data_IF_222982710235
#
_entry.id   IF_222982710235
#
_cell.length_a   1.000
_cell.length_b   1.000
_cell.length_c   1.000
_cell.angle_alpha   90.00
_cell.angle_beta   90.00
_cell.angle_gamma   90.00
#
_symmetry.space_group_name_H-M   'P 1'
#
loop_
_entity.id
_entity.type
_entity.pdbx_description
1 polymer ?
#
# COMPACT_ATOMS: atom_id res chain seq x y z
N UNK A 1 -12.94 -14.27 11.01
CA UNK A 1 -12.37 -12.86 11.57
C UNK A 1 -12.72 -11.84 10.41
N UNK A 2 -13.05 -10.33 10.96
CA UNK A 2 -12.92 -9.65 9.38
C UNK A 2 -11.74 -9.34 8.25
N UNK A 3 -11.77 -9.08 7.40
CA UNK A 3 -10.70 -8.70 6.34
C UNK A 3 -9.83 -7.67 6.92
N UNK A 4 -8.91 -6.70 6.74
CA UNK A 4 -8.46 -5.62 6.88
C UNK A 4 -8.04 -5.33 5.80
N UNK A 5 -7.63 -3.86 5.31
CA UNK A 5 -6.94 -3.39 4.43
C UNK A 5 -5.22 -2.82 4.88
N UNK A 6 -5.10 -2.83 3.90
CA UNK A 6 -3.35 -2.13 4.59
C UNK A 6 -3.15 -0.72 4.02
N UNK A 7 -4.66 -0.07 3.86
CA UNK A 7 -4.81 1.48 3.19
C UNK A 7 -5.20 2.17 4.53
N UNK A 8 -5.32 3.27 4.70
CA UNK A 8 -6.12 3.74 5.89
C UNK A 8 -5.82 5.41 6.14
N UNK A 9 -6.45 6.09 6.50
CA UNK A 9 -6.29 7.37 6.84
C UNK A 9 -6.81 7.60 8.67
N UNK A 10 -6.25 8.10 9.39
CA UNK A 10 -6.78 8.68 11.26
C UNK A 10 -5.70 9.67 11.53
N UNK A 11 -6.70 11.36 11.84
CA UNK A 11 -6.25 11.78 12.68
C UNK A 11 -7.01 12.01 14.12
N UNK A 12 -6.27 12.17 15.15
CA UNK A 12 -6.84 12.59 16.17
C UNK A 12 -6.09 14.42 16.50
N UNK A 13 -6.67 15.15 17.01
CA UNK A 13 -6.34 16.71 17.27
C UNK A 13 -6.75 17.15 19.01
N UNK A 14 -5.89 17.98 19.63
CA UNK A 14 -6.42 17.94 21.04
C UNK A 14 -5.69 19.74 21.34
N UNK A 15 -6.13 20.25 21.86
CA UNK A 15 -5.19 21.82 22.62
C UNK A 15 -5.37 21.16 23.85
N UNK A 16 -3.98 22.10 25.04
CA UNK A 16 -3.56 21.80 26.09
C UNK A 16 -3.01 23.15 26.13
N UNK A 17 -3.38 23.93 27.07
CA UNK A 17 -3.48 25.32 27.75
C UNK A 17 -3.05 26.17 26.42
N UNK A 18 -2.10 26.98 25.76
CA UNK A 18 -1.66 27.70 24.47
C UNK A 18 -1.34 26.83 23.64
N UNK A 19 -1.39 25.64 23.94
CA UNK A 19 -0.76 24.31 22.49
C UNK A 19 -1.73 23.83 21.80
N UNK A 20 -2.03 23.89 20.94
CA UNK A 20 -2.47 22.87 19.74
C UNK A 20 -1.66 21.56 19.22
N UNK A 21 -2.37 20.38 19.11
CA UNK A 21 -1.68 19.41 18.41
C UNK A 21 -2.31 18.14 17.90
N UNK A 22 -1.89 17.67 16.90
CA UNK A 22 -2.48 16.66 15.47
C UNK A 22 -1.59 15.99 15.76
N UNK A 23 -1.96 14.57 15.49
CA UNK A 23 -1.78 13.30 14.80
C UNK A 23 -2.17 13.19 13.53
N UNK A 24 -1.42 12.53 12.62
CA UNK A 24 -1.97 12.19 11.52
C UNK A 24 -1.06 10.84 11.31
N UNK A 25 -1.70 10.22 10.55
CA UNK A 25 -1.66 8.81 10.01
C UNK A 25 -2.51 8.61 8.71
N UNK A 26 -1.17 8.16 7.43
CA UNK A 26 -1.59 7.38 6.20
C UNK A 26 -0.81 6.17 6.23
N UNK A 27 -1.45 5.29 6.22
CA UNK A 27 -1.02 4.02 5.83
C UNK A 27 -1.46 3.23 4.47
N UNK A 28 -0.45 3.24 4.11
CA UNK A 28 -0.05 2.76 2.36
C UNK A 28 0.02 0.79 2.11
N UNK A 29 0.05 0.27 1.24
CA UNK A 29 0.18 -0.82 1.24
C UNK A 29 1.88 -1.44 1.55
N UNK A 30 2.45 -2.68 2.01
CA UNK A 30 3.45 -2.59 1.85
C UNK A 30 4.00 -4.21 2.18
N UNK A 31 4.98 -4.73 1.85
CA UNK A 31 5.55 -6.27 2.18
C UNK A 31 5.50 -6.35 3.71
N UNK A 32 6.18 -5.41 4.47
CA UNK A 32 6.13 -5.68 5.64
C UNK A 32 5.20 -4.48 6.27
N UNK A 33 6.08 -4.32 7.52
CA UNK A 33 5.27 -3.10 8.62
C UNK A 33 7.09 -2.14 8.60
N UNK A 34 6.56 -1.00 7.92
CA UNK A 34 7.54 0.46 8.32
C UNK A 34 7.03 1.81 8.58
N UNK A 35 7.20 1.73 9.33
CA UNK A 35 6.44 3.32 10.90
C UNK A 35 7.54 4.36 10.67
N UNK A 36 7.27 5.43 9.48
CA UNK A 36 7.72 6.38 9.19
C UNK A 36 7.38 7.90 10.21
N UNK A 37 8.16 8.21 11.17
CA UNK A 37 7.38 9.64 12.30
C UNK A 37 8.49 10.39 12.32
N UNK A 38 7.29 12.24 11.73
CA UNK A 38 7.87 13.19 11.71
C UNK A 38 7.27 13.69 12.85
N UNK A 39 8.02 14.19 13.74
CA UNK A 39 7.99 15.11 14.93
C UNK A 39 8.86 16.53 14.78
N UNK A 40 8.18 17.47 15.10
CA UNK A 40 9.03 18.80 15.57
C UNK A 40 10.31 18.47 16.32
N UNK A 41 10.80 19.57 15.88
CA UNK A 41 12.31 19.39 16.52
C UNK A 41 11.92 20.05 18.08
N UNK A 42 12.44 18.89 18.99
CA UNK A 42 12.42 19.15 20.90
C UNK A 42 11.82 17.91 21.20
N UNK A 43 10.81 17.28 20.34
CA UNK A 43 9.50 16.20 20.77
C UNK A 43 10.38 15.18 20.13
N UNK A 44 11.21 14.92 20.04
CA UNK A 44 11.81 13.56 19.96
C UNK A 44 11.72 12.53 20.54
N UNK A 45 10.99 12.31 21.78
CA UNK A 45 10.25 11.54 22.50
C UNK A 45 8.75 10.84 21.89
N UNK A 46 8.07 11.77 21.93
CA UNK A 46 7.05 11.00 20.80
C UNK A 46 7.29 10.68 19.97
N UNK A 47 7.93 10.70 18.99
CA UNK A 47 8.90 9.81 17.93
C UNK A 47 9.05 8.16 18.33
N UNK A 48 9.35 8.05 19.21
CA UNK A 48 9.89 6.38 19.61
C UNK A 48 8.83 5.85 20.63
N UNK A 49 7.71 6.60 21.35
CA UNK A 49 6.54 6.37 21.77
C UNK A 49 5.48 5.90 20.57
N UNK A 50 5.63 7.08 19.57
CA UNK A 50 4.92 6.65 18.53
C UNK A 50 5.19 5.21 17.81
N UNK A 51 6.72 4.87 17.54
CA UNK A 51 6.77 3.77 16.45
C UNK A 51 6.82 2.70 17.53
N UNK A 52 7.11 2.60 18.48
CA UNK A 52 6.43 1.52 19.54
C UNK A 52 5.02 1.19 19.73
N UNK A 53 3.85 2.35 19.98
CA UNK A 53 2.99 1.63 19.61
C UNK A 53 2.35 1.22 18.48
N UNK A 54 3.18 1.53 17.82
CA UNK A 54 2.38 1.68 15.84
C UNK A 54 3.04 0.20 15.67
N UNK A 55 3.95 -0.36 15.82
CA UNK A 55 4.64 -1.42 15.75
C UNK A 55 3.91 -2.89 16.51
N UNK A 56 3.48 -2.18 17.76
CA UNK A 56 2.95 -3.33 18.08
C UNK A 56 1.34 -3.33 17.91
N UNK A 57 0.65 -2.08 17.34
CA UNK A 57 -0.72 -2.22 16.99
C UNK A 57 -0.69 -2.81 15.36
N UNK A 58 0.20 -3.04 14.91
CA UNK A 58 -0.04 -3.59 13.17
C UNK A 58 1.26 -4.38 12.75
N UNK A 59 0.98 -5.04 11.98
CA UNK A 59 1.93 -5.92 11.35
C UNK A 59 2.50 -6.11 9.86
N UNK A 60 1.30 -5.28 9.40
CA UNK A 60 1.83 -4.33 8.01
C UNK A 60 1.30 -3.42 7.14
N UNK A 61 2.25 -2.81 6.17
CA UNK A 61 1.99 -1.93 5.50
C UNK A 61 3.36 -1.02 5.99
N UNK A 62 3.34 0.18 4.93
CA UNK A 62 4.14 1.81 5.24
C UNK A 62 2.92 2.81 6.04
N UNK A 63 3.30 2.90 7.32
CA UNK A 63 3.16 3.83 8.07
C UNK A 63 3.81 5.55 7.90
N UNK A 64 2.89 6.76 7.19
CA UNK A 64 3.25 7.87 7.55
C UNK A 64 2.90 8.19 8.94
N UNK A 65 3.26 8.75 9.90
CA UNK A 65 3.05 9.44 10.95
C UNK A 65 3.63 10.90 11.02
N UNK A 66 2.95 11.65 11.41
CA UNK A 66 3.05 12.87 11.93
C UNK A 66 2.53 13.51 12.65
N UNK A 67 3.43 14.57 14.11
CA UNK A 67 2.66 15.16 14.92
C UNK A 67 3.33 16.31 14.62
N UNK A 68 1.93 17.38 14.08
CA UNK A 68 2.03 19.05 14.58
C UNK A 68 1.87 19.46 16.11
N UNK A 69 2.69 20.47 16.28
CA UNK A 69 2.35 21.31 17.34
C UNK A 69 2.30 22.72 17.38
N UNK A 70 1.33 23.05 17.54
CA UNK A 70 1.45 24.65 17.61
C UNK A 70 0.87 25.75 18.75
N UNK A 71 1.84 26.44 18.96
CA UNK A 71 1.53 27.42 19.67
C UNK A 71 0.68 28.61 19.35
N UNK A 72 -0.18 28.74 20.34
CA UNK A 72 -0.84 30.18 19.93
C UNK A 72 0.00 31.33 21.00
N UNK A 73 0.77 31.14 21.51
CA UNK A 73 0.97 31.63 22.92
C UNK A 73 2.34 32.53 23.02
N UNK A 74 3.21 32.32 21.60
CA UNK A 74 4.48 33.11 21.71
C UNK A 74 4.58 33.38 20.44
N UNK A 75 4.74 34.70 20.07
CA UNK A 75 5.94 35.06 19.38
C UNK A 75 7.07 35.00 19.90
N UNK A 76 7.80 34.53 19.49
CA UNK A 76 9.43 34.15 19.96
C UNK A 76 9.72 35.45 21.04
N UNK A 77 10.05 35.50 22.40
CA UNK A 77 10.19 36.15 22.94
C UNK A 77 11.68 36.36 22.60
N UNK A 78 12.58 37.34 22.15
CA UNK A 78 14.02 37.67 22.57
C UNK A 78 14.33 37.86 23.71
N UNK A 79 15.26 36.73 24.32
CA UNK A 79 16.04 36.63 25.22
C UNK A 79 17.36 36.98 25.26
N UNK A 80 17.62 38.57 26.14
CA UNK A 80 19.92 38.92 26.05
C UNK A 80 20.20 37.60 26.94
N UNK A 81 20.93 37.16 26.51
CA UNK A 81 22.16 36.12 27.29
C UNK A 81 22.78 37.52 27.59
N UNK A 82 22.72 38.05 28.83
CA UNK A 82 23.34 38.57 29.70
C UNK A 82 25.15 38.42 30.19
N UNK A 83 25.35 36.95 30.20
CA UNK A 83 26.44 36.79 29.96
C UNK A 83 27.15 36.94 29.01
N UNK A 84 27.03 36.32 27.99
CA UNK A 84 27.23 36.41 26.67
C UNK A 84 28.10 37.94 26.45
N UNK A 85 26.54 38.69 26.51
CA UNK A 85 26.56 40.22 26.38
C UNK A 85 27.57 40.92 27.29
N UNK A 86 28.03 40.77 28.22
CA UNK A 86 28.71 41.29 29.37
C UNK A 86 30.66 40.84 29.03
N UNK A 87 30.78 39.41 28.76
CA UNK A 87 32.12 39.13 28.11
C UNK A 87 32.80 39.86 26.63
N UNK A 88 31.35 40.15 25.89
CA UNK A 88 31.60 40.91 24.65
C UNK A 88 31.93 42.13 24.70
N UNK A 89 31.21 43.09 25.88
CA UNK A 89 31.42 44.10 26.34
C UNK A 89 33.02 44.19 26.80
N UNK A 90 33.25 43.87 27.74
CA UNK A 90 34.55 43.85 28.40
C UNK A 90 35.71 43.34 27.51
N UNK A 91 35.59 42.28 26.05
CA UNK A 91 36.32 42.12 25.57
C UNK A 91 36.51 43.55 24.36
N UNK A 92 35.27 43.70 23.86
CA UNK A 92 34.98 45.12 23.28
C UNK A 92 36.14 46.04 24.08
N UNK A 93 36.45 46.86 25.50
CA UNK A 93 36.89 47.79 26.30
C UNK A 93 38.37 47.19 25.97
N UNK A 94 38.75 46.32 26.14
CA UNK A 94 40.33 46.20 25.90
C UNK A 94 40.83 46.52 24.55
N UNK A 95 40.39 46.47 23.43
CA UNK A 95 40.55 46.63 21.94
C UNK A 95 40.74 48.06 22.04
N UNK A 96 42.41 48.44 21.63
CA UNK A 96 42.78 49.83 21.18
C UNK A 96 42.32 49.68 19.77
N UNK A 97 41.33 50.64 19.28
CA UNK A 97 40.95 50.74 18.27
C UNK A 97 42.11 51.79 17.55
N UNK A 98 42.25 51.53 15.86
CA UNK A 98 43.27 52.47 15.26
C UNK A 98 42.28 54.05 14.86
N UNK A 99 43.04 55.33 14.20
CA UNK A 99 42.54 56.77 14.26
C UNK A 99 41.52 55.86 12.46
N UNK A 100 39.96 56.39 13.18
CA UNK A 100 38.94 56.29 11.76
C UNK A 100 37.99 54.88 12.09
N UNK A 101 38.28 53.82 13.40
CA UNK A 101 37.75 52.91 13.22
C UNK A 101 36.59 53.56 14.94
N UNK A 102 35.44 53.04 14.83
CA UNK A 102 34.44 54.06 15.82
C UNK A 102 34.35 52.68 16.93
N UNK A 103 34.25 52.57 17.88
CA UNK A 103 33.90 51.89 18.80
C UNK A 103 32.78 51.17 18.83
N UNK A 104 32.97 49.73 18.74
CA UNK A 104 31.07 48.91 19.25
C UNK A 104 29.91 49.32 19.16
N UNK A 105 28.68 49.44 18.59
CA UNK A 105 27.68 49.80 19.44
C UNK A 105 27.03 48.67 19.97
N UNK A 106 25.81 48.91 20.67
CA UNK A 106 24.94 47.61 21.06
C UNK A 106 24.10 47.26 20.61
N UNK A 107 23.79 47.63 19.21
CA UNK A 107 23.34 47.11 18.28
C UNK A 107 23.72 46.26 17.54
N UNK A 108 25.22 46.61 16.83
CA UNK A 108 26.51 45.65 16.86
C UNK A 108 26.62 44.72 17.63
N UNK A 109 26.55 44.36 18.81
CA UNK A 109 26.70 43.87 19.69
C UNK A 109 25.66 42.92 19.84
N UNK A 110 24.13 43.24 19.83
CA UNK A 110 23.19 42.39 20.23
C UNK A 110 22.89 41.46 18.33
N UNK A 111 23.47 41.94 17.67
CA UNK A 111 23.67 41.23 16.44
C UNK A 111 24.40 39.53 16.33
N UNK A 112 25.47 40.00 17.41
CA UNK A 112 26.36 38.78 17.11
C UNK A 112 25.49 37.54 17.77
N UNK A 113 25.43 36.12 16.83
CA UNK A 113 24.47 35.32 17.24
C UNK A 113 24.85 34.27 18.54
N UNK A 114 24.16 33.84 19.31
CA UNK A 114 24.39 33.83 21.13
C UNK A 114 24.26 35.11 22.35
N UNK A 115 24.05 36.42 21.86
CA UNK A 115 23.57 37.21 22.57
C UNK A 115 22.23 37.69 22.40
N UNK A 116 21.71 37.36 21.38
CA UNK A 116 19.84 37.25 21.49
C UNK A 116 19.59 36.09 20.98
N UNK A 117 19.10 35.34 22.47
CA UNK A 117 18.57 33.75 22.11
C UNK A 117 16.90 33.98 22.10
N UNK A 118 16.78 33.48 20.75
CA UNK A 118 15.32 33.12 21.28
C UNK A 118 14.64 32.08 21.63
N UNK A 119 14.04 31.95 23.33
CA UNK A 119 14.02 30.78 24.07
C UNK A 119 12.47 30.21 23.82
N UNK A 120 12.88 29.26 23.21
CA UNK A 120 11.65 28.08 22.83
C UNK A 120 11.44 27.68 24.30
N UNK A 121 10.29 28.07 24.95
CA UNK A 121 9.86 27.19 25.99
C UNK A 121 9.97 25.96 25.84
N UNK A 122 10.77 24.87 26.10
CA UNK A 122 10.90 23.50 25.68
C UNK A 122 10.79 23.08 26.94
N UNK A 123 10.61 23.06 28.12
CA UNK A 123 10.83 22.28 29.37
C UNK A 123 9.48 22.06 30.19
N UNK A 124 9.08 23.37 29.97
CA UNK A 124 7.71 23.13 30.84
C UNK A 124 6.16 22.89 29.87
N UNK A 125 6.78 23.06 28.67
CA UNK A 125 5.57 22.57 27.92
C UNK A 125 5.73 20.78 27.35
N UNK A 126 6.31 20.78 27.18
CA UNK A 126 6.75 18.85 27.27
C UNK A 126 5.93 18.45 28.08
N UNK A 127 6.62 18.69 29.52
CA UNK A 127 5.74 17.98 30.71
C UNK A 127 4.00 17.84 30.36
N UNK A 128 3.63 19.08 30.19
CA UNK A 128 2.19 19.40 30.09
C UNK A 128 1.61 18.83 28.72
N UNK A 129 2.17 18.30 28.27
CA UNK A 129 1.94 17.90 26.21
C UNK A 129 2.11 16.74 26.07
N UNK A 130 2.73 15.82 27.37
CA UNK A 130 3.02 14.66 27.20
C UNK A 130 2.01 13.99 27.03
N UNK A 131 1.09 14.13 28.39
CA UNK A 131 -0.11 13.17 28.76
C UNK A 131 -1.02 13.04 27.41
N UNK A 132 -1.72 14.47 26.91
CA UNK A 132 -2.93 14.86 26.28
C UNK A 132 -2.01 14.14 24.70
N UNK A 133 -0.74 14.49 24.22
CA UNK A 133 -0.17 14.24 23.03
C UNK A 133 -0.36 12.30 23.00
N UNK A 134 -0.20 11.47 23.94
CA UNK A 134 0.12 10.50 24.02
C UNK A 134 -1.36 10.19 23.74
N UNK A 135 -2.29 10.81 24.57
CA UNK A 135 -3.69 10.07 24.63
C UNK A 135 -4.16 10.16 23.10
N UNK A 136 -4.37 11.39 23.01
CA UNK A 136 -4.45 11.46 21.02
C UNK A 136 -3.67 10.27 19.84
N UNK A 137 -2.21 10.02 20.07
CA UNK A 137 -1.72 9.33 19.24
C UNK A 137 -2.63 7.37 19.90
N UNK A 138 -2.83 7.34 20.87
CA UNK A 138 -3.61 5.97 20.94
C UNK A 138 -5.45 6.14 20.28
N UNK A 139 -6.10 7.37 20.55
CA UNK A 139 -6.36 7.65 20.12
C UNK A 139 -6.50 7.60 18.57
N UNK A 140 -5.02 8.32 17.61
CA UNK A 140 -5.22 7.97 16.14
C UNK A 140 -5.15 6.57 15.71
N UNK A 141 -4.39 5.48 16.67
CA UNK A 141 -3.49 4.00 16.07
C UNK A 141 -5.46 3.32 16.47
N UNK A 142 -6.48 3.92 17.43
CA UNK A 142 -7.55 3.18 17.12
C UNK A 142 -8.44 3.52 16.45
N UNK A 143 -8.52 4.58 15.70
CA UNK A 143 -9.23 5.45 14.65
C UNK A 143 -8.77 5.02 13.06
N UNK A 144 -7.57 4.22 13.07
CA UNK A 144 -6.57 3.79 11.92
C UNK A 144 -7.06 2.33 12.21
N UNK A 145 -7.24 1.25 12.86
CA UNK A 145 -7.24 0.09 13.11
C UNK A 145 -9.26 0.53 12.46
N UNK A 146 -9.78 0.91 12.97
CA UNK A 146 -11.30 0.92 12.15
C UNK A 146 -11.24 1.65 10.99
N UNK A 147 -10.79 2.36 10.61
CA UNK A 147 -10.93 2.52 9.10
C UNK A 147 -9.75 1.58 8.38
N UNK A 148 -9.07 0.50 8.32
CA UNK A 148 -8.88 -0.25 8.30
C UNK A 148 -9.58 -1.68 8.08
N UNK A 149 -10.26 -1.82 9.22
CA UNK A 149 -11.43 -2.99 9.38
C UNK A 149 -12.48 -2.23 8.26
N UNK A 150 -12.99 -1.22 8.32
CA UNK A 150 -14.10 -0.65 7.44
C UNK A 150 -13.69 -0.87 5.68
N UNK A 151 -12.83 0.27 5.48
CA UNK A 151 -12.44 -0.57 4.02
C UNK A 151 -11.75 -2.13 4.11
N UNK A 152 -11.28 -3.26 5.10
CA UNK A 152 -11.45 -4.51 4.06
C UNK A 152 -13.09 -4.57 3.95
N UNK A 153 -13.78 -4.56 5.27
CA UNK A 153 -14.86 -4.96 4.47
C UNK A 153 -15.87 -4.78 3.11
N UNK A 154 -15.27 -3.24 2.68
CA UNK A 154 -15.00 -2.97 1.02
C UNK A 154 -14.87 -3.78 0.27
N UNK A 155 -13.31 -3.84 0.36
CA UNK A 155 -12.74 -5.13 -0.66
C UNK A 155 -13.12 -6.67 -0.38
N UNK A 156 -13.49 -6.96 0.89
CA UNK A 156 -14.35 -8.33 0.95
C UNK A 156 -15.11 -8.27 -0.26
N UNK A 157 -16.18 -7.67 0.44
CA UNK A 157 -17.49 -7.02 -0.99
C UNK A 157 -16.99 -7.52 -2.63
N UNK A 158 -16.09 -6.29 -2.74
CA UNK A 158 -15.49 -6.51 -4.32
C UNK A 158 -14.77 -7.46 -4.94
N UNK A 159 -13.68 -7.83 -4.06
CA UNK A 159 -13.46 -9.68 -4.22
C UNK A 159 -14.53 -10.61 -4.57
N UNK A 160 -15.24 -11.04 -3.54
CA UNK A 160 -16.33 -11.49 -4.04
C UNK A 160 -17.04 -11.48 -4.96
N UNK A 161 -17.40 -10.02 -5.53
CA UNK A 161 -18.11 -10.15 -6.70
C UNK A 161 -17.14 -10.43 -8.04
N UNK A 162 -15.69 -10.41 -7.62
CA UNK A 162 -15.05 -10.72 -8.69
C UNK A 162 -15.10 -12.08 -9.19
N UNK A 163 -14.74 -12.72 -7.56
CA UNK A 163 -14.69 -14.26 -7.41
C UNK A 163 -16.48 -14.57 -8.43
N UNK A 164 -17.43 -14.04 -8.16
CA UNK A 164 -18.91 -14.53 -8.49
C UNK A 164 -18.86 -14.42 -10.27
N UNK A 165 -18.28 -13.32 -9.91
CA UNK A 165 -18.04 -13.02 -12.12
C UNK A 165 -16.61 -14.34 -12.58
N UNK A 166 -16.28 -14.31 -11.69
CA UNK A 166 -14.39 -15.36 -12.13
C UNK A 166 -15.93 -17.08 -12.38
N UNK A 167 -16.53 -17.41 -11.12
CA UNK A 167 -17.26 -18.58 -11.39
C UNK A 167 -17.73 -18.75 -12.81
N UNK A 168 -18.57 -17.34 -13.00
CA UNK A 168 -19.82 -17.49 -14.12
C UNK A 168 -19.19 -17.65 -15.05
N UNK A 169 -17.91 -17.22 -15.23
CA UNK A 169 -17.43 -17.22 -17.09
C UNK A 169 -16.46 -18.44 -16.99
N UNK A 170 -15.93 -19.25 -16.02
CA UNK A 170 -15.77 -20.94 -15.91
C UNK A 170 -16.48 -21.18 -16.16
N UNK A 171 -17.62 -21.60 -15.58
CA UNK A 171 -19.29 -22.14 -16.41
C UNK A 171 -19.26 -22.13 -17.44
N UNK A 172 -19.44 -20.98 -18.06
CA UNK A 172 -19.53 -20.30 -19.43
C UNK A 172 -18.79 -21.26 -20.29
N UNK A 173 -17.64 -21.45 -19.86
CA UNK A 173 -16.01 -22.07 -20.49
C UNK A 173 -16.82 -22.94 -20.61
N UNK A 174 -17.02 -24.25 -19.50
CA UNK A 174 -17.30 -25.55 -19.42
C UNK A 174 -18.49 -25.95 -20.13
N UNK A 175 -19.32 -24.92 -20.12
CA UNK A 175 -20.22 -24.98 -21.01
C UNK A 175 -20.46 -24.92 -22.21
N UNK A 176 -19.40 -24.23 -22.84
CA UNK A 176 -19.36 -23.78 -24.22
C UNK A 176 -19.15 -25.54 -25.51
N UNK A 177 -19.92 -24.94 -26.51
CA UNK A 177 -20.30 -25.83 -27.13
C UNK A 177 -19.17 -26.12 -28.32
N UNK A 178 -18.31 -25.16 -28.62
CA UNK A 178 -17.04 -25.31 -29.25
C UNK A 178 -15.52 -26.17 -28.56
N UNK A 179 -15.56 -26.50 -27.12
CA UNK A 179 -15.25 -27.11 -26.34
C UNK A 179 -15.28 -29.01 -26.81
N UNK A 180 -16.61 -29.27 -27.26
CA UNK A 180 -16.74 -30.51 -27.29
C UNK A 180 -15.95 -31.07 -28.66
N UNK A 181 -15.32 -32.67 -28.38
CA UNK A 181 -14.76 -33.70 -29.08
C UNK A 181 -15.28 -33.19 -30.47
N UNK A 182 -16.60 -33.19 -31.10
CA UNK A 182 -16.95 -33.24 -32.25
C UNK A 182 -16.56 -31.68 -32.61
N UNK A 183 -16.86 -30.58 -31.75
CA UNK A 183 -16.31 -29.17 -32.56
C UNK A 183 -14.87 -29.01 -32.78
N UNK A 184 -13.80 -29.80 -31.78
CA UNK A 184 -12.43 -30.09 -31.76
C UNK A 184 -12.28 -30.74 -33.44
N UNK A 185 -12.58 -31.69 -33.45
CA UNK A 185 -12.44 -32.48 -34.31
C UNK A 185 -12.81 -31.82 -35.95
N UNK A 186 -13.79 -31.19 -36.13
CA UNK A 186 -14.41 -30.28 -37.21
C UNK A 186 -13.31 -29.12 -37.72
N UNK A 187 -13.00 -28.81 -36.29
CA UNK A 187 -11.96 -27.50 -36.44
C UNK A 187 -10.43 -27.94 -36.68
N UNK A 188 -10.38 -29.44 -36.16
CA UNK A 188 -8.72 -29.73 -36.58
C UNK A 188 -8.94 -30.55 -37.89
N UNK A 189 -9.79 -31.04 -38.55
CA UNK A 189 -10.19 -30.89 -40.26
C UNK A 189 -10.44 -30.23 -40.75
N UNK A 190 -10.93 -29.08 -40.88
CA UNK A 190 -10.66 -27.69 -41.65
C UNK A 190 -9.15 -27.32 -41.60
N UNK A 191 -8.47 -26.94 -40.47
CA UNK A 191 -7.35 -26.89 -40.46
C UNK A 191 -6.13 -27.98 -41.32
N UNK A 192 -6.16 -29.61 -41.04
CA UNK A 192 -5.68 -30.04 -42.00
C UNK A 192 -6.02 -30.04 -43.43
N UNK A 193 -7.36 -30.28 -43.90
CA UNK A 193 -7.77 -29.60 -44.68
C UNK A 193 -7.11 -28.27 -45.87
N UNK A 194 -6.95 -27.31 -45.01
CA UNK A 194 -5.96 -26.31 -45.77
C UNK A 194 -4.54 -26.38 -45.59
N UNK A 195 -4.00 -27.12 -44.82
CA UNK A 195 -2.86 -27.55 -44.97
C UNK A 195 -2.48 -28.16 -46.04
N UNK A 196 -3.06 -29.51 -46.80
CA UNK A 196 -3.14 -30.50 -47.97
C UNK A 196 -3.05 -29.55 -48.93
N UNK A 197 -4.20 -28.47 -48.94
CA UNK A 197 -4.55 -27.86 -50.32
C UNK A 197 -3.42 -27.03 -50.50
N UNK A 198 -2.58 -26.41 -49.53
CA UNK A 198 -0.88 -25.81 -49.68
C UNK A 198 0.19 -26.61 -50.15
N UNK A 199 -0.04 -27.88 -49.91
CA UNK A 199 1.34 -28.43 -50.03
C UNK A 199 0.82 -30.18 -50.37
N UNK A 200 1.36 -30.38 -51.31
CA UNK A 200 0.96 -31.96 -51.93
C UNK A 200 2.13 -32.65 -51.88
N UNK A 201 2.83 -32.21 -50.59
CA UNK A 201 3.98 -33.27 -49.97
C UNK A 201 3.69 -33.61 -48.51
N UNK A 202 3.09 -33.53 -47.80
CA UNK A 202 2.55 -34.21 -46.48
C UNK A 202 2.46 -35.41 -46.00
N UNK A 203 3.43 -36.09 -45.55
CA UNK A 203 2.84 -38.00 -44.96
C UNK A 203 1.85 -37.99 -44.20
N UNK A 204 0.64 -38.97 -44.40
CA UNK A 204 -0.18 -39.08 -43.88
C UNK A 204 -0.06 -39.65 -42.43
N UNK A 205 0.82 -40.23 -42.18
CA UNK A 205 1.46 -40.69 -41.27
C UNK A 205 2.18 -38.99 -39.82
N UNK A 206 2.28 -38.62 -40.19
CA UNK A 206 2.85 -37.40 -39.65
C UNK A 206 1.95 -36.01 -39.45
N UNK A 207 1.12 -35.96 -40.45
CA UNK A 207 -0.49 -35.14 -40.24
C UNK A 207 -1.08 -36.07 -39.11
N UNK A 208 -1.38 -37.41 -38.93
CA UNK A 208 -2.39 -37.98 -37.87
C UNK A 208 -1.12 -37.74 -36.60
N UNK A 209 -0.20 -37.48 -36.20
CA UNK A 209 0.85 -36.96 -35.09
C UNK A 209 0.25 -35.85 -34.62
N UNK A 210 0.75 -35.04 -35.35
CA UNK A 210 0.63 -33.47 -35.40
C UNK A 210 -1.01 -33.42 -35.09
N UNK A 211 -1.95 -33.77 -35.84
CA UNK A 211 -3.77 -33.77 -35.01
C UNK A 211 -3.71 -34.25 -33.78
N UNK A 212 -3.24 -35.11 -33.49
CA UNK A 212 -3.14 -36.00 -32.37
C UNK A 212 -2.71 -35.08 -31.11
N UNK A 213 -1.20 -34.37 -31.08
CA UNK A 213 -0.66 -33.22 -30.75
C UNK A 213 -1.68 -31.44 -30.09
N UNK A 214 -2.03 -31.73 -31.49
CA UNK A 214 -3.22 -30.15 -31.36
C UNK A 214 -4.65 -30.49 -30.66
N UNK A 215 -4.98 -31.74 -30.33
CA UNK A 215 -6.27 -31.83 -30.11
C UNK A 215 -5.88 -32.19 -28.53
N UNK A 216 -4.76 -32.52 -28.02
CA UNK A 216 -4.22 -32.73 -26.63
C UNK A 216 -4.26 -31.46 -26.37
N UNK A 217 -3.04 -30.43 -27.22
CA UNK A 217 -2.91 -28.60 -26.87
C UNK A 217 -4.66 -28.11 -26.88
N UNK A 218 -5.40 -28.37 -27.21
CA UNK A 218 -6.64 -27.75 -27.21
C UNK A 218 -7.72 -28.10 -26.30
N UNK A 219 -7.33 -28.75 -25.49
CA UNK A 219 -8.30 -29.57 -24.27
C UNK A 219 -7.73 -28.76 -22.97
N UNK A 220 -8.71 -27.85 -22.69
CA UNK A 220 -9.11 -26.92 -21.31
C UNK A 220 -9.43 -27.33 -20.34
N UNK A 221 -9.66 -28.61 -20.28
CA UNK A 221 -10.52 -29.47 -18.99
C UNK A 221 -9.72 -28.94 -17.61
N UNK A 222 -8.38 -29.16 -17.38
CA UNK A 222 -7.50 -28.88 -16.21
C UNK A 222 -7.56 -27.59 -16.30
N UNK A 223 -7.60 -27.09 -16.91
CA UNK A 223 -7.73 -25.20 -16.77
C UNK A 223 -9.17 -25.30 -15.87
N UNK A 224 -10.13 -25.46 -16.51
CA UNK A 224 -11.17 -25.27 -15.63
C UNK A 224 -11.81 -26.19 -14.57
N UNK A 225 -11.03 -27.63 -14.15
CA UNK A 225 -11.12 -27.79 -13.03
C UNK A 225 -10.23 -27.10 -11.81
N UNK A 226 -9.36 -26.83 -12.17
CA UNK A 226 -8.12 -26.21 -11.27
C UNK A 226 -8.51 -24.76 -10.85
N UNK A 227 -9.55 -23.81 -11.97
CA UNK A 227 -10.05 -22.23 -12.09
C UNK A 227 -11.51 -22.54 -10.77
N UNK A 228 -12.28 -23.96 -10.67
CA UNK A 228 -12.96 -24.24 -9.89
C UNK A 228 -12.63 -24.64 -8.76
N UNK A 229 -11.35 -25.17 -8.70
CA UNK A 229 -11.25 -25.62 -7.52
C UNK A 229 -10.05 -24.20 -6.32
N UNK A 230 -9.70 -23.18 -7.59
CA UNK A 230 -9.48 -21.79 -7.07
C UNK A 230 -10.28 -20.94 -6.34
N UNK A 231 -11.52 -21.35 -7.11
CA UNK A 231 -12.85 -20.27 -6.49
C UNK A 231 -12.91 -20.90 -5.19
N UNK A 232 -13.47 -21.98 -5.36
CA UNK A 232 -14.20 -23.03 -3.93
C UNK A 232 -12.73 -22.61 -2.65
N UNK A 233 -11.40 -22.31 -2.79
CA UNK A 233 -10.25 -22.30 -1.79
C UNK A 233 -10.27 -20.62 -1.66
N UNK A 234 -10.50 -19.81 -2.42
CA UNK A 234 -10.73 -18.44 -2.26
C UNK A 234 -12.12 -17.85 -1.05
N UNK A 235 -13.13 -18.51 -1.55
CA UNK A 235 -14.47 -18.20 -0.70
C UNK A 235 -14.17 -18.88 0.38
N UNK A 236 -12.83 -20.12 0.91
CA UNK A 236 -12.75 -20.47 1.98
C UNK A 236 -12.27 -19.34 2.93
N UNK A 237 -10.57 -19.31 2.17
CA UNK A 237 -10.05 -18.00 3.07
C UNK A 237 -10.94 -16.90 3.22
N UNK A 238 -11.24 -16.61 2.22
CA UNK A 238 -12.76 -15.20 2.88
C UNK A 238 -13.59 -15.20 4.18
N UNK A 239 -14.05 -16.36 4.27
CA UNK A 239 -14.85 -16.77 5.20
C UNK A 239 -13.57 -17.24 6.52
N UNK A 240 -12.88 -17.31 6.63
CA UNK A 240 -11.79 -17.80 7.50
C UNK A 240 -11.13 -16.21 8.40
N UNK A 241 -10.73 -15.03 6.88
CA UNK A 241 -10.66 -14.14 7.44
C UNK A 241 -9.49 -14.11 8.05
N UNK A 242 -8.88 -12.72 8.57
CA UNK A 242 -8.06 -12.94 9.35
C UNK A 242 -6.60 -12.08 8.46
N UNK A 243 -5.36 -12.67 8.52
CA UNK A 243 -4.29 -12.29 7.65
C UNK A 243 -3.84 -13.35 6.44
N UNK A 244 -4.81 -12.68 5.42
CA UNK A 244 -4.59 -13.70 4.41
C UNK A 244 -4.34 -13.25 2.92
N UNK A 245 -3.80 -11.84 3.24
CA UNK A 245 -3.53 -11.45 1.98
C UNK A 245 -2.11 -12.23 1.03
N UNK A 246 -1.57 -12.64 1.71
CA UNK A 246 -0.11 -13.46 0.64
C UNK A 246 -1.02 -14.76 0.65
N UNK A 247 -2.19 -15.40 1.04
CA UNK A 247 -2.49 -16.07 0.25
C UNK A 247 -3.46 -16.41 -0.52
N UNK A 248 -4.38 -14.67 -0.61
CA UNK A 248 -5.30 -14.56 -1.86
C UNK A 248 -4.04 -13.96 -2.88
N UNK A 249 -3.23 -13.38 -2.34
CA UNK A 249 -2.33 -12.95 -3.37
C UNK A 249 -1.82 -13.79 -4.67
N UNK A 250 -0.90 -14.89 -3.78
CA UNK A 250 -1.09 -16.12 -4.55
C UNK A 250 -2.11 -16.62 -5.30
N UNK A 251 -3.22 -17.33 -4.78
CA UNK A 251 -4.09 -17.64 -5.34
C UNK A 251 -4.90 -16.84 -6.34
N UNK A 252 -4.54 -15.16 -6.48
CA UNK A 252 -5.07 -14.40 -7.46
C UNK A 252 -3.68 -14.59 -8.96
N UNK A 253 -2.38 -15.03 -8.53
CA UNK A 253 -1.65 -15.70 -9.12
C UNK A 253 -2.10 -16.33 -10.49
N UNK A 254 -2.39 -17.97 -9.78
CA UNK A 254 -2.85 -18.79 -9.90
C UNK A 254 -4.21 -18.75 -10.86
N UNK A 255 -4.78 -17.92 -10.38
CA UNK A 255 -6.16 -18.12 -11.28
C UNK A 255 -5.80 -17.07 -13.16
N UNK A 256 -4.65 -16.38 -12.80
CA UNK A 256 -4.02 -15.45 -14.25
C UNK A 256 -3.10 -16.58 -14.75
N UNK A 257 -3.24 -17.50 -14.11
CA UNK A 257 -1.97 -18.71 -15.10
C UNK A 257 -3.01 -19.54 -15.72
N UNK A 258 -4.12 -20.01 -15.22
CA UNK A 258 -5.21 -20.87 -15.56
C UNK A 258 -5.69 -19.89 -16.79
N UNK A 259 -6.08 -18.85 -16.60
CA UNK A 259 -6.95 -17.95 -17.37
C UNK A 259 -6.06 -17.97 -18.67
N UNK A 260 -4.72 -17.67 -18.73
CA UNK A 260 -3.75 -17.18 -19.55
C UNK A 260 -4.05 -18.78 -20.43
N UNK A 261 -3.72 -19.66 -19.74
CA UNK A 261 -3.35 -20.92 -20.30
C UNK A 261 -4.74 -21.98 -21.17
N UNK A 262 -6.12 -21.26 -20.59
CA UNK A 262 -7.41 -20.95 -21.19
C UNK A 262 -7.28 -20.06 -22.43
N UNK A 263 -6.98 -19.44 -22.67
CA UNK A 263 -6.41 -18.30 -23.66
C UNK A 263 -5.88 -18.76 -24.99
N UNK A 264 -4.83 -19.40 -24.70
CA UNK A 264 -4.05 -19.70 -25.28
C UNK A 264 -4.43 -21.41 -26.02
N UNK A 265 -5.06 -22.14 -25.47
CA UNK A 265 -5.39 -23.24 -25.75
C UNK A 265 -6.86 -22.89 -26.50
N UNK A 266 -7.57 -21.89 -26.54
CA UNK A 266 -8.97 -21.85 -26.43
C UNK A 266 -8.77 -21.70 -28.50
N UNK A 267 -9.20 -22.57 -29.29
CA UNK A 267 -8.92 -22.33 -30.78
C UNK A 267 -10.22 -21.27 -31.72
N UNK A 268 -11.42 -21.81 -30.32
CA UNK A 268 -12.82 -20.84 -30.84
C UNK A 268 -13.09 -19.23 -30.31
N UNK A 269 -13.40 -18.76 -31.10
CA UNK A 269 -13.39 -17.87 -30.75
C UNK A 269 -14.60 -16.96 -29.52
N UNK A 270 -15.28 -17.59 -29.08
CA UNK A 270 -16.59 -17.08 -28.02
C UNK A 270 -15.46 -17.98 -27.20
N UNK A 271 -14.95 -19.15 -27.00
CA UNK A 271 -13.95 -19.50 -26.10
C UNK A 271 -12.87 -18.74 -25.42
N UNK A 272 -11.89 -18.18 -26.48
CA UNK A 272 -10.97 -16.96 -26.57
C UNK A 272 -11.75 -15.76 -25.86
N UNK A 273 -12.68 -15.52 -26.25
CA UNK A 273 -13.29 -14.05 -25.61
C UNK A 273 -14.06 -14.34 -24.07
N UNK A 274 -14.58 -15.25 -23.46
CA UNK A 274 -14.90 -16.01 -22.19
C UNK A 274 -13.19 -15.96 -21.66
N UNK A 275 -11.98 -16.35 -22.30
CA UNK A 275 -10.62 -16.64 -21.63
C UNK A 275 -10.24 -15.11 -21.40
N UNK A 276 -10.32 -13.83 -22.40
CA UNK A 276 -9.52 -12.65 -22.21
C UNK A 276 -11.15 -11.72 -21.33
N UNK A 277 -11.83 -11.65 -21.18
CA UNK A 277 -13.08 -11.33 -19.78
C UNK A 277 -12.52 -12.22 -18.34
N UNK A 278 -12.39 -13.76 -18.60
CA UNK A 278 -11.81 -13.86 -17.53
C UNK A 278 -10.63 -13.07 -16.84
N UNK A 279 -9.34 -13.59 -17.89
CA UNK A 279 -8.05 -12.38 -17.59
C UNK A 279 -8.27 -11.23 -17.70
N UNK A 280 -9.20 -10.41 -17.58
CA UNK A 280 -9.53 -8.98 -17.33
C UNK A 280 -10.14 -8.83 -15.76
N UNK A 281 -11.14 -9.87 -15.17
CA UNK A 281 -11.66 -9.73 -13.92
C UNK A 281 -10.30 -10.96 -12.99
N UNK A 282 -9.90 -11.05 -13.38
CA UNK A 282 -8.43 -11.61 -13.06
C UNK A 282 -7.28 -11.07 -12.60
N UNK A 283 -7.27 -9.97 -13.14
CA UNK A 283 -6.21 -9.03 -13.25
C UNK A 283 -6.50 -7.89 -12.13
N UNK A 284 -8.11 -6.98 -12.70
CA UNK A 284 -8.69 -6.55 -11.37
C UNK A 284 -8.98 -7.00 -9.81
N UNK A 285 -8.97 -8.46 -9.47
CA UNK A 285 -9.29 -9.02 -8.75
C UNK A 285 -7.75 -9.04 -7.66
N UNK A 286 -6.57 -8.96 -8.87
CA UNK A 286 -5.61 -8.96 -8.01
C UNK A 286 -5.00 -7.77 -7.67
N UNK A 287 -5.43 -6.76 -8.33
CA UNK A 287 -5.21 -5.61 -7.84
C UNK A 287 -5.69 -5.18 -6.19
N UNK A 288 -7.15 -5.35 -5.94
CA UNK A 288 -7.62 -5.44 -4.76
C UNK A 288 -7.36 -6.43 -4.24
N UNK A 289 -6.94 -7.63 -4.41
CA UNK A 289 -5.88 -8.51 -3.30
C UNK A 289 -4.60 -8.12 -3.03
N UNK A 290 -3.99 -6.92 -3.42
CA UNK A 290 -2.43 -6.16 -2.77
C UNK A 290 -2.86 -5.50 -1.69
N UNK A 291 -4.17 -5.15 -1.71
CA UNK A 291 -4.58 -4.22 -0.51
C UNK A 291 -4.67 -4.82 1.09
N UNK A 292 -5.10 -6.14 0.71
CA UNK A 292 -5.33 -6.92 2.08
C UNK A 292 -4.18 -7.31 2.74
N UNK A 293 -4.41 -7.41 3.74
CA UNK A 293 -3.74 -7.63 5.21
C UNK A 293 -3.04 -9.27 5.13
#
# INVERSE_FOLDING_TARGET
MAIESMTGFARAAGTTGAHAFAWEVRSVNGRGLDVRVRVPTGFDSFSEAARKQFSTAFTRGTLHVSLAINSEASAPRPRINQEALAVLIEAASQVKLPAGIAPATLDGLLAIRGVVEVSEESGDALSQLEKPVLAALAETIAALKQARLAEGRALEAIISGHLDTIARLTLAAEAHPGRSVEAIRARLAGQIASLLDASNALEPQRLHQEAALLAVKADIREEIDRLHAHVAALRELLAQGGPIGRKLDFLAQEFGREASTLCAKAGDPGLSRIGLELRTVVDQLREQVQNVE
#
